data_IF_168106445292
#
_entry.id   IF_168106445292
#
_cell.length_a   1.000
_cell.length_b   1.000
_cell.length_c   1.000
_cell.angle_alpha   90.00
_cell.angle_beta   90.00
_cell.angle_gamma   90.00
#
_symmetry.space_group_name_H-M   'P 1'
#
loop_
_entity.id
_entity.type
_entity.pdbx_description
1 polymer ?
#
# COMPACT_ATOMS: atom_id res chain seq x y z
N UNK A 1 14.36 60.88 27.27
CA UNK A 1 12.86 60.13 28.08
C UNK A 1 13.47 58.65 28.47
N UNK A 2 13.91 58.24 29.69
CA UNK A 2 14.35 56.69 29.49
C UNK A 2 12.55 56.31 29.49
N UNK A 3 12.93 54.96 28.00
CA UNK A 3 12.10 54.34 28.36
C UNK A 3 11.19 53.29 29.39
N UNK A 4 10.16 53.14 30.27
CA UNK A 4 10.03 51.92 30.76
C UNK A 4 10.43 51.02 30.49
N UNK A 5 10.89 50.18 31.42
CA UNK A 5 11.11 48.57 31.45
C UNK A 5 10.55 47.81 30.76
N UNK A 6 9.26 47.91 31.02
CA UNK A 6 8.26 47.07 30.21
C UNK A 6 8.41 47.26 28.42
N UNK A 7 8.58 48.43 28.06
CA UNK A 7 8.39 49.24 26.99
C UNK A 7 10.01 48.43 26.28
N UNK A 8 11.41 48.76 27.01
CA UNK A 8 12.50 47.98 26.75
C UNK A 8 12.89 46.33 26.26
N UNK A 9 12.24 45.90 27.50
CA UNK A 9 11.72 44.44 27.14
C UNK A 9 10.85 44.12 26.31
N UNK A 10 9.64 44.35 25.56
CA UNK A 10 9.36 44.50 24.55
C UNK A 10 9.95 44.49 23.10
N UNK A 11 10.62 45.61 23.22
CA UNK A 11 11.62 45.82 21.70
C UNK A 11 12.33 44.88 21.78
N UNK A 12 13.36 44.53 22.90
CA UNK A 12 14.38 44.09 22.59
C UNK A 12 13.94 42.67 22.13
N UNK A 13 12.59 41.82 22.59
CA UNK A 13 11.76 41.03 22.21
C UNK A 13 11.57 40.68 20.71
N UNK A 14 10.93 42.07 20.28
CA UNK A 14 10.87 41.94 19.03
C UNK A 14 11.64 42.07 18.15
N UNK A 15 13.23 42.61 18.84
CA UNK A 15 14.28 42.67 17.69
C UNK A 15 14.74 41.45 17.35
N UNK A 16 14.73 40.74 18.79
CA UNK A 16 15.21 39.51 18.89
C UNK A 16 14.72 38.23 18.10
N UNK A 17 12.88 38.39 17.70
CA UNK A 17 11.86 37.95 16.88
C UNK A 17 12.56 38.01 15.28
N UNK A 18 12.41 39.19 15.15
CA UNK A 18 12.92 40.30 13.64
C UNK A 18 14.22 39.69 13.28
N UNK A 19 15.42 39.33 13.80
CA UNK A 19 16.45 38.76 13.24
C UNK A 19 16.12 37.40 13.55
N UNK A 20 15.76 37.10 14.55
CA UNK A 20 15.91 35.50 13.66
C UNK A 20 14.85 34.82 13.17
N UNK A 21 13.74 35.48 12.83
CA UNK A 21 13.15 35.38 11.34
C UNK A 21 14.12 35.53 10.02
N UNK A 22 14.79 36.77 10.46
CA UNK A 22 15.45 37.29 9.28
C UNK A 22 16.37 35.93 8.63
N UNK A 23 17.08 35.28 10.00
CA UNK A 23 18.59 33.86 9.99
C UNK A 23 17.20 32.65 9.20
N UNK A 24 16.38 32.43 10.34
CA UNK A 24 15.84 31.62 9.66
C UNK A 24 14.89 31.27 8.59
N UNK A 25 13.97 32.35 8.68
CA UNK A 25 13.50 32.17 7.53
C UNK A 25 13.81 33.00 6.04
N UNK A 26 15.26 33.50 5.78
CA UNK A 26 15.47 34.07 4.73
C UNK A 26 17.20 33.61 4.12
N UNK A 27 18.16 34.26 5.22
CA UNK A 27 19.55 33.35 5.12
C UNK A 27 19.51 31.81 5.02
N UNK A 28 18.98 31.34 6.23
CA UNK A 28 19.39 30.17 6.43
C UNK A 28 18.66 28.99 4.87
N UNK A 29 17.24 29.24 4.35
CA UNK A 29 17.01 28.52 3.31
C UNK A 29 17.49 29.04 1.95
N UNK A 30 17.90 30.30 1.80
CA UNK A 30 19.17 30.83 0.73
C UNK A 30 20.53 30.13 0.83
N UNK A 31 21.04 29.97 1.77
CA UNK A 31 22.22 29.31 2.19
C UNK A 31 21.91 27.58 1.81
N UNK A 32 21.17 27.43 2.37
CA UNK A 32 21.03 25.72 1.86
C UNK A 32 20.63 25.49 0.18
N UNK A 33 20.03 26.28 -0.29
CA UNK A 33 19.74 26.39 -2.04
C UNK A 33 20.88 26.45 -2.28
N UNK A 34 21.53 27.60 -2.11
CA UNK A 34 23.20 28.18 -2.77
C UNK A 34 23.55 26.43 -2.91
N UNK A 35 23.72 25.98 -1.48
CA UNK A 35 24.81 24.92 -1.63
C UNK A 35 24.15 23.84 -2.12
N UNK A 36 22.97 23.10 -2.52
CA UNK A 36 22.39 22.23 -2.97
C UNK A 36 22.54 22.63 -4.69
N UNK A 37 22.71 23.93 -5.12
CA UNK A 37 22.80 24.17 -6.81
C UNK A 37 24.66 23.72 -6.69
N UNK A 38 25.47 23.30 -5.92
CA UNK A 38 26.30 22.83 -6.58
C UNK A 38 26.56 21.73 -7.21
N UNK A 39 27.94 21.73 -8.24
CA UNK A 39 27.84 20.11 -8.93
C UNK A 39 27.82 19.24 -8.25
N UNK A 40 26.91 18.39 -8.18
CA UNK A 40 26.56 16.63 -7.93
C UNK A 40 26.02 16.75 -6.71
N UNK A 41 25.31 17.98 -5.80
CA UNK A 41 24.08 17.94 -5.46
C UNK A 41 22.89 18.06 -6.12
N UNK A 42 22.93 19.29 -7.35
CA UNK A 42 21.43 19.85 -8.37
C UNK A 42 20.94 18.36 -8.48
N UNK A 43 21.23 17.56 -8.92
CA UNK A 43 20.01 16.44 -9.56
C UNK A 43 19.08 15.62 -8.27
N UNK A 44 20.08 15.93 -7.28
CA UNK A 44 19.20 15.68 -5.89
C UNK A 44 17.78 16.87 -5.53
N UNK A 45 18.66 17.94 -5.59
CA UNK A 45 17.34 18.96 -5.25
C UNK A 45 16.41 19.39 -6.08
N UNK A 46 16.85 19.31 -7.44
CA UNK A 46 15.96 19.19 -8.45
C UNK A 46 14.66 18.24 -8.41
N UNK A 47 14.59 16.96 -7.42
CA UNK A 47 13.94 16.18 -7.28
C UNK A 47 14.11 14.60 -7.56
N UNK A 48 15.32 14.61 -8.47
CA UNK A 48 15.91 13.10 -9.02
C UNK A 48 15.24 12.83 -10.35
N UNK A 49 14.79 13.51 -11.04
CA UNK A 49 14.25 13.74 -12.13
C UNK A 49 14.80 12.35 -13.44
N UNK A 50 13.76 11.53 -13.40
CA UNK A 50 14.30 10.24 -14.65
C UNK A 50 13.73 11.13 -16.23
N UNK A 51 14.41 10.75 -17.13
CA UNK A 51 14.04 11.23 -18.65
C UNK A 51 14.02 10.24 -19.44
N UNK A 52 13.06 10.24 -20.47
CA UNK A 52 13.13 9.24 -21.51
C UNK A 52 12.97 10.27 -23.04
N UNK A 53 13.80 9.80 -23.97
CA UNK A 53 13.72 10.72 -24.96
C UNK A 53 13.27 12.38 -25.04
N UNK A 54 14.20 12.69 -23.94
CA UNK A 54 14.02 14.63 -23.64
C UNK A 54 12.98 14.70 -23.08
N UNK A 55 11.65 14.00 -22.51
CA UNK A 55 10.83 13.91 -21.67
C UNK A 55 10.88 13.49 -20.48
N UNK A 56 10.61 13.83 -19.34
CA UNK A 56 10.45 13.88 -17.93
C UNK A 56 9.40 12.86 -17.97
N UNK A 57 9.90 11.78 -17.25
CA UNK A 57 8.76 10.65 -17.43
C UNK A 57 8.53 10.06 -16.10
N UNK A 58 9.43 10.94 -14.83
CA UNK A 58 8.94 10.42 -13.39
C UNK A 58 10.38 11.18 -12.35
N UNK A 59 10.33 10.56 -11.55
CA UNK A 59 11.47 10.61 -10.37
C UNK A 59 12.07 9.32 -10.27
N UNK A 60 13.18 9.01 -9.45
CA UNK A 60 13.56 7.61 -8.78
C UNK A 60 13.07 7.69 -7.60
N UNK A 61 12.55 8.72 -6.92
CA UNK A 61 11.95 8.93 -5.70
C UNK A 61 10.29 8.74 -5.57
N UNK A 62 9.64 8.57 -6.60
CA UNK A 62 8.49 9.00 -6.26
C UNK A 62 7.74 7.68 -7.41
N UNK A 63 6.91 6.68 -6.88
CA UNK A 63 6.47 6.05 -7.29
C UNK A 63 5.37 5.85 -8.17
N UNK A 64 4.96 4.88 -9.33
CA UNK A 64 3.59 5.19 -10.15
C UNK A 64 3.04 3.90 -10.31
N UNK A 65 1.38 4.27 -10.49
CA UNK A 65 0.82 3.02 -10.99
C UNK A 65 1.49 2.53 -12.23
N UNK A 66 1.24 1.23 -12.42
CA UNK A 66 1.88 0.74 -13.74
C UNK A 66 0.63 -0.54 -14.21
N UNK A 67 -0.93 0.49 -13.87
CA UNK A 67 -2.18 0.01 -14.41
C UNK A 67 -2.82 0.74 -16.24
N UNK A 68 -3.65 0.22 -16.54
CA UNK A 68 -4.63 0.94 -17.35
C UNK A 68 -5.30 1.70 -16.79
N UNK A 69 -6.28 2.09 -17.57
CA UNK A 69 -7.01 3.56 -17.46
C UNK A 69 -8.38 2.67 -16.07
N UNK A 70 -8.78 1.41 -16.40
CA UNK A 70 -9.65 0.41 -15.79
C UNK A 70 -9.35 -0.07 -14.23
N UNK A 71 -7.96 0.95 -14.34
CA UNK A 71 -7.06 -0.26 -13.20
C UNK A 71 -6.32 -1.37 -12.77
N UNK A 72 -6.58 -2.06 -14.39
CA UNK A 72 -5.57 -3.04 -14.56
C UNK A 72 -4.45 -3.45 -14.88
N UNK A 73 -3.50 -4.26 -14.05
CA UNK A 73 -2.12 -4.04 -14.09
C UNK A 73 -1.91 -4.76 -15.29
N UNK A 74 -0.48 -3.79 -16.11
CA UNK A 74 0.18 -3.65 -17.00
C UNK A 74 0.49 -5.02 -17.03
N UNK A 75 0.48 -6.22 -18.09
CA UNK A 75 1.38 -7.14 -18.64
C UNK A 75 3.09 -7.22 -18.40
N UNK A 76 3.49 -5.97 -19.11
CA UNK A 76 4.82 -5.36 -19.55
C UNK A 76 5.62 -5.05 -18.29
N UNK A 77 4.60 -4.30 -17.31
CA UNK A 77 5.88 -3.55 -16.46
C UNK A 77 5.16 -4.57 -14.93
N UNK A 78 6.64 -4.39 -14.17
CA UNK A 78 6.53 -4.51 -13.00
C UNK A 78 5.28 -3.90 -12.37
N UNK A 79 4.80 -4.57 -10.98
CA UNK A 79 3.87 -3.86 -10.51
C UNK A 79 4.55 -3.34 -9.02
N UNK A 80 4.30 -2.05 -9.11
CA UNK A 80 4.46 -1.62 -7.70
C UNK A 80 3.68 -1.97 -6.56
N UNK A 81 3.93 -1.46 -5.05
CA UNK A 81 3.05 -1.44 -3.98
C UNK A 81 1.78 -1.08 -3.99
N UNK A 82 1.01 -1.44 -3.42
CA UNK A 82 -0.73 -0.62 -3.49
C UNK A 82 -0.22 0.59 -3.10
N UNK A 83 -1.38 1.70 -3.59
CA UNK A 83 -1.29 2.86 -2.83
C UNK A 83 -2.29 3.58 -2.27
N UNK A 84 -2.62 4.28 -1.40
CA UNK A 84 -3.90 4.93 -0.93
C UNK A 84 -4.13 6.82 -1.11
N UNK A 85 -2.94 7.62 -1.68
CA UNK A 85 -2.58 8.71 -1.99
C UNK A 85 -3.38 9.00 -3.05
N UNK A 86 -4.45 9.05 -3.04
CA UNK A 86 -5.43 9.29 -4.15
C UNK A 86 -6.46 9.17 -4.48
N UNK A 87 -7.88 9.35 -5.48
CA UNK A 87 -8.89 8.21 -5.74
C UNK A 87 -7.68 6.85 -6.58
N UNK A 88 -6.79 7.14 -7.52
CA UNK A 88 -6.25 6.54 -8.31
C UNK A 88 -5.07 5.69 -7.85
N UNK A 89 -4.53 6.05 -6.71
CA UNK A 89 -3.44 5.62 -6.29
C UNK A 89 -2.15 6.68 -6.92
N UNK A 90 -1.36 6.65 -6.31
CA UNK A 90 0.21 6.88 -6.89
C UNK A 90 0.38 9.01 -6.70
N UNK A 91 -0.74 9.79 -6.46
CA UNK A 91 -1.26 10.72 -6.65
C UNK A 91 -0.47 11.97 -5.75
N UNK A 92 0.81 12.69 -6.15
CA UNK A 92 1.06 13.85 -5.57
C UNK A 92 0.98 14.83 -4.70
N UNK A 93 -0.38 14.95 -5.13
CA UNK A 93 -1.10 16.15 -4.56
C UNK A 93 -2.27 15.56 -3.22
N UNK A 94 -2.06 14.27 -3.55
CA UNK A 94 -3.50 13.70 -2.02
C UNK A 94 -1.58 12.64 -1.33
N UNK A 95 -0.72 12.55 -1.13
CA UNK A 95 0.41 12.08 -0.58
C UNK A 95 -0.67 11.47 0.68
N UNK A 96 -0.66 10.20 1.11
CA UNK A 96 -1.44 9.47 2.30
C UNK A 96 -1.29 7.91 2.29
N UNK A 97 -1.42 7.55 3.77
CA UNK A 97 -1.91 5.90 3.76
C UNK A 97 -2.83 5.81 3.91
N UNK A 98 -3.51 3.93 3.92
CA UNK A 98 -4.62 3.60 4.05
C UNK A 98 -5.26 3.91 5.57
N UNK A 99 -4.24 4.21 6.70
CA UNK A 99 -4.63 4.30 8.13
C UNK A 99 -5.77 3.39 8.84
N UNK A 100 -5.87 2.01 7.94
CA UNK A 100 -6.45 0.74 8.60
C UNK A 100 -5.96 0.51 9.51
N UNK A 101 -6.11 -0.14 10.63
CA UNK A 101 -5.64 -0.70 11.85
C UNK A 101 -5.74 -2.32 11.73
N UNK A 102 -5.26 -3.10 12.60
CA UNK A 102 -5.29 -4.29 12.23
C UNK A 102 -6.69 -4.74 12.66
N UNK A 103 -7.47 -4.40 13.66
CA UNK A 103 -8.70 -4.60 14.13
C UNK A 103 -9.79 -4.30 12.88
N UNK A 104 -9.40 -3.91 11.67
CA UNK A 104 -10.14 -3.47 10.17
C UNK A 104 -10.68 -5.00 9.60
N UNK A 105 -11.29 -6.08 10.35
CA UNK A 105 -11.46 -6.98 10.05
C UNK A 105 -12.95 -7.42 9.09
N UNK A 106 -14.01 -6.14 9.77
CA UNK A 106 -15.51 -6.43 8.98
C UNK A 106 -15.40 -5.08 7.85
N UNK A 107 -16.23 -5.70 6.74
CA UNK A 107 -16.54 -4.61 5.85
C UNK A 107 -18.11 -3.86 6.10
N UNK A 108 -18.18 -2.99 5.31
CA UNK A 108 -19.42 -2.13 5.34
C UNK A 108 -19.77 -2.44 4.24
N UNK A 109 -20.89 -3.24 4.10
CA UNK A 109 -21.28 -3.69 2.61
C UNK A 109 -22.69 -2.75 2.99
N UNK A 110 -23.04 -2.50 1.42
CA UNK A 110 -24.47 -1.78 0.86
C UNK A 110 -24.69 -1.94 -0.16
N UNK A 111 -26.15 -1.68 -0.28
CA UNK A 111 -26.87 -1.62 -1.85
C UNK A 111 -26.29 -0.70 -2.86
N UNK A 112 -25.83 0.26 -2.52
CA UNK A 112 -25.05 1.12 -3.66
C UNK A 112 -23.84 0.87 -3.46
N UNK A 113 -22.99 -0.03 -4.31
CA UNK A 113 -21.51 -0.45 -4.44
C UNK A 113 -20.53 0.93 -4.11
N UNK A 114 -21.14 2.36 -4.35
CA UNK A 114 -20.25 3.17 -3.89
C UNK A 114 -19.82 3.27 -2.40
N UNK A 115 -20.80 3.34 -1.98
CA UNK A 115 -20.73 2.98 -0.33
C UNK A 115 -20.03 2.44 0.58
N UNK A 116 -20.13 0.84 -0.43
CA UNK A 116 -19.25 -0.06 0.06
C UNK A 116 -17.75 0.16 0.68
N UNK A 117 -17.44 -0.04 1.72
CA UNK A 117 -16.07 0.01 2.50
C UNK A 117 -15.09 -1.05 2.61
N UNK A 118 -14.53 -1.44 2.45
CA UNK A 118 -13.51 -2.91 2.43
C UNK A 118 -12.77 -2.42 3.86
N UNK A 119 -12.63 -3.18 4.56
CA UNK A 119 -12.12 -3.58 5.76
C UNK A 119 -10.22 -3.94 5.29
N UNK A 120 -9.36 -3.55 6.01
CA UNK A 120 -8.14 -3.74 5.88
C UNK A 120 -8.19 -5.40 5.41
N UNK A 121 -8.78 -6.51 6.30
CA UNK A 121 -8.54 -7.64 6.28
C UNK A 121 -9.06 -8.70 4.37
N UNK A 122 -10.25 -7.40 4.12
CA UNK A 122 -10.85 -8.20 2.78
C UNK A 122 -9.96 -7.26 1.55
N UNK A 123 -9.41 -6.26 2.16
CA UNK A 123 -8.47 -5.52 1.30
C UNK A 123 -7.06 -6.07 0.75
N UNK A 124 -6.45 -7.20 2.11
CA UNK A 124 -5.68 -7.54 2.14
C UNK A 124 -5.93 -9.16 1.09
N UNK A 125 -7.11 -9.60 1.27
CA UNK A 125 -7.42 -10.85 0.76
C UNK A 125 -7.91 -10.58 -0.57
N UNK A 126 -8.01 -9.96 -1.36
CA UNK A 126 -8.74 -9.29 -2.37
C UNK A 126 -7.54 -9.43 -3.41
N UNK A 127 -6.19 -8.36 -2.85
CA UNK A 127 -5.01 -8.07 -3.65
C UNK A 127 -4.45 -9.35 -3.19
N UNK A 128 -4.19 -10.08 -2.49
CA UNK A 128 -3.39 -11.19 -2.59
C UNK A 128 -3.91 -12.36 -3.68
N UNK A 129 -5.53 -12.91 -3.58
CA UNK A 129 -6.03 -13.17 -4.74
C UNK A 129 -5.91 -12.84 -6.12
N UNK A 130 -5.65 -11.86 -6.36
CA UNK A 130 -5.45 -11.13 -7.46
C UNK A 130 -3.85 -10.80 -7.55
N UNK A 131 -2.77 -10.98 -7.09
CA UNK A 131 -1.94 -11.27 -7.36
C UNK A 131 -1.55 -13.10 -7.85
N UNK A 132 -1.71 -13.27 -6.66
CA UNK A 132 -1.65 -15.34 -7.32
C UNK A 132 -2.02 -15.44 -8.52
N UNK A 133 -3.20 -15.10 -8.92
CA UNK A 133 -3.95 -15.11 -10.06
C UNK A 133 -3.06 -14.65 -11.18
N UNK A 134 -2.48 -13.66 -10.87
CA UNK A 134 -1.81 -12.71 -12.11
C UNK A 134 -0.53 -13.67 -12.30
N UNK A 135 0.40 -13.83 -11.30
CA UNK A 135 1.56 -14.34 -11.26
C UNK A 135 1.64 -15.61 -11.30
N UNK A 136 0.47 -16.74 -11.22
CA UNK A 136 -0.30 -18.19 -11.64
C UNK A 136 0.93 -18.88 -10.41
N UNK A 137 0.58 -17.99 -8.87
CA UNK A 137 0.72 -18.71 -7.83
C UNK A 137 -0.65 -18.76 -6.86
N UNK A 138 0.06 -19.49 -5.18
CA UNK A 138 -1.19 -19.38 -4.34
C UNK A 138 -1.40 -18.69 -4.14
N UNK A 139 -2.47 -17.40 -3.44
CA UNK A 139 -3.04 -16.66 -3.35
C UNK A 139 -3.12 -16.39 -1.75
N UNK A 140 -3.66 -17.43 -1.51
CA UNK A 140 -4.63 -17.84 -0.52
C UNK A 140 -3.61 -17.77 0.75
N UNK A 141 -4.57 -16.86 1.72
CA UNK A 141 -4.24 -16.74 3.13
C UNK A 141 -5.44 -17.19 4.00
N UNK A 142 -4.50 -17.63 5.85
CA UNK A 142 -5.73 -18.66 6.90
C UNK A 142 -6.73 -17.46 7.25
N UNK A 143 -6.82 -16.28 6.78
CA UNK A 143 -8.04 -15.59 7.07
C UNK A 143 -8.83 -15.26 6.00
N UNK A 144 -8.83 -15.91 4.81
CA UNK A 144 -9.00 -15.24 3.90
C UNK A 144 -10.29 -16.04 3.04
N UNK A 145 -11.71 -15.66 2.45
CA UNK A 145 -12.21 -16.85 1.58
C UNK A 145 -11.43 -17.29 -0.14
N UNK A 146 -12.25 -18.04 -0.20
CA UNK A 146 -11.85 -18.32 -1.88
C UNK A 146 -11.85 -17.02 -2.83
N UNK A 147 -13.37 -16.33 -2.47
CA UNK A 147 -13.53 -15.19 -3.31
C UNK A 147 -12.50 -14.03 -2.91
N UNK A 148 -11.79 -14.05 -2.14
CA UNK A 148 -10.60 -13.07 -1.60
C UNK A 148 -11.37 -11.77 -1.03
N UNK A 149 -12.50 -12.37 0.44
CA UNK A 149 -12.43 -11.40 1.18
C UNK A 149 -12.48 -11.87 2.44
N UNK A 150 -12.20 -10.86 3.48
CA UNK A 150 -11.75 -11.59 4.81
C UNK A 150 -13.20 -13.07 5.21
N UNK A 151 -12.66 -14.23 6.15
CA UNK A 151 -12.96 -15.01 6.90
C UNK A 151 -14.11 -14.87 8.11
N UNK A 152 -15.01 -13.83 8.18
CA UNK A 152 -15.19 -13.36 9.13
C UNK A 152 -16.85 -13.66 9.47
N UNK A 153 -16.94 -13.98 10.83
CA UNK A 153 -18.37 -14.12 11.41
C UNK A 153 -19.02 -13.42 11.86
N UNK A 154 -20.25 -13.30 12.08
CA UNK A 154 -20.38 -12.31 13.51
C UNK A 154 -21.59 -13.41 14.28
N UNK A 155 -21.75 -13.69 15.15
CA UNK A 155 -22.12 -15.06 16.36
C UNK A 155 -22.72 -14.57 17.47
N UNK A 156 -23.88 -14.95 16.73
CA UNK A 156 -25.12 -14.11 17.72
C UNK A 156 -25.81 -14.96 18.85
N UNK A 157 -25.98 -14.66 20.39
CA UNK A 157 -26.30 -15.64 21.30
C UNK A 157 -26.24 -15.58 22.46
N UNK A 158 -26.51 -16.18 23.42
CA UNK A 158 -26.15 -15.98 24.48
C UNK A 158 -24.86 -16.48 25.03
N UNK A 159 -24.17 -15.00 25.67
CA UNK A 159 -22.76 -15.05 26.07
C UNK A 159 -22.48 -15.60 27.67
N UNK A 160 -21.46 -16.23 27.60
CA UNK A 160 -20.41 -16.74 28.45
C UNK A 160 -20.32 -15.95 29.19
N UNK A 161 -19.32 -16.09 30.66
CA UNK A 161 -18.28 -15.50 31.40
C UNK A 161 -17.70 -14.65 30.86
N UNK A 162 -16.73 -15.53 29.78
CA UNK A 162 -15.34 -15.04 28.90
C UNK A 162 -16.18 -14.23 27.65
N UNK A 163 -17.66 -13.75 27.51
CA UNK A 163 -18.02 -13.11 26.46
C UNK A 163 -18.32 -13.81 25.29
N UNK A 164 -17.83 -15.32 25.22
CA UNK A 164 -17.49 -16.46 24.39
C UNK A 164 -19.35 -16.40 23.99
N UNK A 165 -19.75 -16.85 22.71
CA UNK A 165 -21.22 -17.41 22.25
C UNK A 165 -21.07 -18.95 22.22
N UNK A 166 -21.47 -19.55 23.28
CA UNK A 166 -21.25 -20.90 23.56
C UNK A 166 -22.75 -22.00 22.34
N UNK A 167 -23.35 -21.13 22.60
CA UNK A 167 -24.63 -21.89 21.56
C UNK A 167 -25.50 -20.94 21.14
N UNK A 168 -24.61 -20.76 19.70
CA UNK A 168 -25.47 -19.76 18.76
C UNK A 168 -26.49 -19.83 18.01
N UNK A 169 -27.32 -18.53 17.99
CA UNK A 169 -28.85 -18.67 17.69
C UNK A 169 -28.85 -18.31 16.42
N UNK A 170 -27.78 -17.38 15.63
CA UNK A 170 -27.75 -16.80 14.37
C UNK A 170 -26.49 -16.91 14.16
N UNK A 171 -25.57 -16.90 12.84
CA UNK A 171 -24.35 -16.99 12.28
C UNK A 171 -24.64 -16.33 11.14
N UNK A 172 -23.78 -14.98 10.59
CA UNK A 172 -23.81 -14.73 9.21
C UNK A 172 -22.09 -14.14 9.00
N UNK A 173 -21.88 -14.37 7.93
CA UNK A 173 -20.49 -14.27 7.35
C UNK A 173 -21.16 -12.71 6.89
N UNK A 174 -19.81 -11.81 7.57
CA UNK A 174 -19.97 -10.52 7.73
C UNK A 174 -19.61 -9.48 6.51
N UNK A 175 -18.96 -10.25 5.95
CA UNK A 175 -17.85 -9.76 4.65
C UNK A 175 -18.89 -10.49 3.52
N UNK A 176 -19.05 -10.82 3.34
CA UNK A 176 -20.16 -11.57 2.23
C UNK A 176 -21.53 -11.60 1.85
N UNK A 177 -21.47 -10.75 1.39
CA UNK A 177 -23.03 -10.14 1.05
C UNK A 177 -24.21 -11.04 0.14
N UNK A 178 -25.27 -10.94 0.84
CA UNK A 178 -25.98 -11.71 -0.09
C UNK A 178 -26.29 -11.39 -1.55
N UNK A 179 -26.23 -12.03 -2.34
CA UNK A 179 -27.02 -14.20 -2.53
C UNK A 179 -25.40 -14.76 -2.32
N UNK A 180 -24.06 -14.44 -1.50
CA UNK A 180 -23.18 -14.93 -1.94
C UNK A 180 -23.60 -16.31 -1.01
N UNK A 181 -23.10 -17.17 -1.33
CA UNK A 181 -22.74 -18.42 -0.51
C UNK A 181 -21.71 -18.39 0.82
N UNK A 182 -22.25 -18.78 1.70
CA UNK A 182 -20.65 -18.27 2.96
C UNK A 182 -19.92 -19.44 2.67
N UNK A 183 -18.50 -18.74 2.99
CA UNK A 183 -17.36 -19.71 2.62
C UNK A 183 -17.76 -20.86 4.06
N UNK A 184 -18.46 -20.90 4.84
CA UNK A 184 -18.69 -21.68 5.58
C UNK A 184 -19.97 -22.34 5.99
N UNK A 185 -20.37 -23.41 5.66
CA UNK A 185 -21.73 -23.99 5.74
C UNK A 185 -22.72 -23.58 7.24
N UNK A 186 -22.06 -24.32 8.04
CA UNK A 186 -22.51 -23.92 9.54
C UNK A 186 -21.48 -24.00 10.28
N UNK A 187 -21.48 -23.18 11.44
CA UNK A 187 -20.48 -23.04 12.78
C UNK A 187 -21.65 -23.27 13.96
N UNK A 188 -20.81 -24.22 14.89
CA UNK A 188 -21.32 -24.83 15.95
C UNK A 188 -22.73 -24.90 15.71
N UNK A 189 -23.24 -26.33 14.54
CA UNK A 189 -24.26 -26.44 14.51
C UNK A 189 -25.42 -25.39 14.16
N UNK A 190 -25.07 -24.24 14.14
CA UNK A 190 -25.33 -23.12 13.63
C UNK A 190 -25.39 -22.79 11.69
N UNK A 191 -26.68 -23.08 10.87
CA UNK A 191 -26.29 -22.25 9.52
C UNK A 191 -25.25 -21.13 9.26
N UNK A 192 -24.95 -20.88 8.65
CA UNK A 192 -24.28 -19.81 8.05
C UNK A 192 -24.68 -19.18 7.21
N UNK A 193 -25.57 -17.78 7.64
CA UNK A 193 -26.12 -16.96 6.37
C UNK A 193 -25.22 -15.80 5.60
N UNK A 194 -25.36 -15.40 4.99
CA UNK A 194 -24.36 -14.09 3.95
C UNK A 194 -25.21 -12.85 4.59
N UNK A 195 -24.59 -11.61 4.50
CA UNK A 195 -24.59 -10.57 5.38
C UNK A 195 -25.98 -9.40 4.12
N UNK A 196 -26.70 -8.92 4.37
CA UNK A 196 -27.39 -8.45 4.26
C UNK A 196 -26.98 -6.86 3.96
N UNK A 197 -27.04 -6.43 2.95
CA UNK A 197 -26.24 -4.99 2.54
C UNK A 197 -26.86 -3.93 3.55
N UNK A 198 -26.12 -3.06 4.22
CA UNK A 198 -26.59 -1.74 4.75
C UNK A 198 -27.37 -2.60 6.84
N UNK A 199 -27.31 -3.90 6.50
CA UNK A 199 -27.70 -4.34 8.09
C UNK A 199 -26.15 -4.35 8.81
N UNK A 200 -26.68 -4.06 10.58
CA UNK A 200 -25.51 -4.23 11.27
C UNK A 200 -25.86 -5.30 12.24
N UNK A 201 -24.27 -5.39 12.19
CA UNK A 201 -24.21 -6.98 13.15
C UNK A 201 -23.02 -7.25 14.32
N UNK A 202 -22.91 -5.61 14.61
CA UNK A 202 -21.74 -5.50 15.80
C UNK A 202 -22.44 -5.86 17.09
N UNK A 203 -23.72 -6.48 17.06
CA UNK A 203 -24.10 -7.03 18.39
C UNK A 203 -23.41 -8.63 18.59
N UNK A 204 -23.16 -9.56 17.29
CA UNK A 204 -22.70 -9.98 17.77
C UNK A 204 -21.08 -10.65 18.05
N UNK A 205 -20.60 -11.38 18.48
CA UNK A 205 -19.42 -11.80 18.52
C UNK A 205 -18.76 -12.09 17.29
N UNK A 206 -18.28 -10.70 17.19
CA UNK A 206 -17.40 -10.87 15.69
C UNK A 206 -15.73 -11.90 15.55
N UNK A 207 -16.13 -12.74 15.04
CA UNK A 207 -14.94 -14.29 15.20
C UNK A 207 -14.06 -13.92 13.81
N UNK A 208 -13.23 -13.98 13.41
CA UNK A 208 -12.39 -14.01 12.06
C UNK A 208 -12.07 -15.82 12.69
N UNK A 209 -12.29 -16.16 11.36
CA UNK A 209 -12.11 -17.34 11.14
C UNK A 209 -10.72 -18.29 10.38
N UNK A 210 -9.75 -19.33 10.84
CA UNK A 210 -8.84 -19.29 10.44
C UNK A 210 -9.04 -20.50 9.46
N UNK A 211 -8.56 -20.13 8.22
CA UNK A 211 -8.39 -21.65 7.39
C UNK A 211 -7.52 -22.41 6.73
N UNK A 212 -7.18 -23.09 5.84
CA UNK A 212 -6.54 -24.51 6.08
C UNK A 212 -5.14 -24.11 5.24
N UNK A 213 -5.13 -22.50 4.79
CA UNK A 213 -4.00 -21.73 4.10
C UNK A 213 -2.78 -21.77 4.67
N UNK A 214 -1.69 -21.93 4.13
CA UNK A 214 -0.65 -21.21 5.43
C UNK A 214 0.07 -20.42 5.42
N UNK A 215 0.47 -20.02 6.89
CA UNK A 215 0.94 -18.71 6.41
C UNK A 215 2.21 -17.77 5.88
N UNK A 216 2.95 -19.03 5.43
CA UNK A 216 3.91 -18.72 3.91
C UNK A 216 3.55 -19.00 2.96
N UNK A 217 2.67 -17.81 2.33
CA UNK A 217 2.24 -18.01 1.13
C UNK A 217 3.16 -17.17 -0.02
N UNK A 218 3.59 -17.20 -1.06
CA UNK A 218 3.99 -17.13 -2.28
C UNK A 218 4.20 -15.64 -2.53
N UNK A 219 3.24 -14.80 -1.98
CA UNK A 219 2.32 -13.75 -1.97
C UNK A 219 2.67 -13.08 -1.19
N UNK A 220 3.83 -11.94 -1.19
CA UNK A 220 5.01 -11.50 0.05
C UNK A 220 3.75 -10.28 0.23
N UNK A 221 4.30 -9.45 1.85
CA UNK A 221 3.34 -8.63 2.62
C UNK A 221 3.37 -7.73 1.64
N UNK A 222 4.62 -6.61 0.94
CA UNK A 222 4.72 -5.19 0.26
C UNK A 222 3.57 -5.68 -0.57
N UNK A 223 3.29 -7.05 -1.73
CA UNK A 223 2.28 -6.27 -2.79
C UNK A 223 0.72 -6.29 -2.36
N UNK A 224 0.65 -6.99 -0.88
CA UNK A 224 -0.50 -6.83 -0.42
C UNK A 224 -0.90 -5.27 0.28
N UNK A 225 0.57 -5.10 0.91
CA UNK A 225 0.41 -3.89 2.57
C UNK A 225 0.04 -2.20 1.07
N UNK A 226 -0.28 -1.51 1.43
CA UNK A 226 0.09 0.15 1.06
C UNK A 226 1.14 0.51 1.93
N UNK A 227 2.06 1.37 1.11
CA UNK A 227 2.63 2.48 1.75
C UNK A 227 2.46 3.30 2.35
N UNK A 228 3.44 4.08 3.74
CA UNK A 228 3.04 4.88 4.82
C UNK A 228 2.96 6.23 3.91
N UNK A 229 3.32 6.40 2.48
CA UNK A 229 3.13 7.30 1.59
C UNK A 229 2.34 7.69 1.00
N UNK A 230 2.14 6.47 0.40
CA UNK A 230 1.21 6.57 -1.34
C UNK A 230 1.96 6.50 -2.12
N UNK A 231 3.21 6.85 -1.93
CA UNK A 231 4.35 7.16 -3.16
C UNK A 231 5.65 6.28 -3.41
N UNK A 232 5.37 5.23 -2.49
CA UNK A 232 6.88 4.30 -2.73
C UNK A 232 7.00 4.07 -3.82
N UNK A 233 8.55 4.48 -4.23
CA UNK A 233 8.90 3.70 -5.61
C UNK A 233 9.49 2.08 -4.97
N UNK A 234 9.60 1.67 -4.21
CA UNK A 234 10.34 0.36 -3.93
C UNK A 234 9.19 -0.58 -3.74
N UNK A 235 9.97 -1.51 -3.99
CA UNK A 235 9.49 -3.36 -3.56
C UNK A 235 10.29 -4.06 -3.14
N UNK A 236 10.26 -5.43 -2.41
CA UNK A 236 11.50 -5.87 -2.06
C UNK A 236 11.80 -6.54 -3.05
N UNK A 237 13.04 -6.92 -2.92
CA UNK A 237 13.22 -8.52 -3.90
C UNK A 237 12.35 -10.14 -4.57
N UNK A 238 11.95 -9.98 -2.88
CA UNK A 238 11.05 -11.30 -3.39
C UNK A 238 9.45 -11.28 -4.29
N UNK A 239 8.82 -10.05 -4.05
CA UNK A 239 8.07 -9.15 -4.81
C UNK A 239 8.84 -8.75 -6.51
N UNK A 240 9.68 -8.56 -6.49
CA UNK A 240 10.16 -8.19 -8.17
C UNK A 240 9.99 -9.67 -8.22
N UNK A 241 10.92 -10.83 -7.83
CA UNK A 241 11.17 -12.33 -8.29
C UNK A 241 9.92 -12.95 -8.70
N UNK A 242 8.52 -12.79 -7.80
CA UNK A 242 7.40 -12.78 -8.17
C UNK A 242 6.74 -12.80 -9.29
N UNK A 243 7.54 -11.70 -9.89
CA UNK A 243 7.08 -11.22 -11.46
C UNK A 243 7.91 -11.42 -12.30
N UNK A 244 8.95 -11.61 -12.40
CA UNK A 244 9.52 -12.16 -13.46
C UNK A 244 8.98 -13.03 -14.19
N UNK A 245 8.69 -14.51 -14.46
CA UNK A 245 7.91 -14.57 -15.29
C UNK A 245 7.50 -14.36 -15.92
N UNK A 246 6.29 -13.51 -15.44
CA UNK A 246 5.23 -12.76 -16.74
C UNK A 246 6.20 -11.36 -17.19
N UNK A 247 6.88 -10.84 -16.66
CA UNK A 247 7.32 -9.65 -17.70
C UNK A 247 8.29 -10.73 -18.79
N UNK A 248 9.19 -11.74 -18.58
CA UNK A 248 9.44 -12.35 -19.27
C UNK A 248 8.98 -12.80 -20.40
N UNK A 249 7.99 -13.46 -20.27
CA UNK A 249 6.88 -14.05 -21.12
C UNK A 249 6.43 -13.00 -21.68
N UNK A 250 5.81 -11.25 -21.36
CA UNK A 250 5.19 -10.64 -21.91
C UNK A 250 5.94 -9.90 -23.23
N UNK A 251 7.64 -9.66 -22.83
CA UNK A 251 8.57 -8.81 -23.55
C UNK A 251 9.47 -10.17 -24.92
N UNK A 252 8.80 -10.67 -24.16
CA UNK A 252 9.82 -12.57 -25.50
C UNK A 252 11.04 -12.11 -24.74
N UNK A 253 11.11 -11.91 -23.50
CA UNK A 253 13.05 -12.46 -22.64
C UNK A 253 13.26 -13.47 -22.27
N UNK A 254 14.31 -13.66 -21.84
CA UNK A 254 14.63 -15.00 -20.60
C UNK A 254 14.34 -14.16 -19.32
N UNK A 255 13.87 -15.23 -18.46
CA UNK A 255 13.59 -14.89 -17.21
C UNK A 255 15.15 -14.27 -16.63
N UNK A 256 16.22 -15.06 -17.03
CA UNK A 256 17.82 -14.40 -16.37
C UNK A 256 17.69 -13.39 -16.65
N UNK A 257 17.92 -12.40 -18.07
CA UNK A 257 17.55 -10.99 -18.43
C UNK A 257 16.57 -10.40 -17.85
N UNK A 258 15.79 -10.95 -17.15
CA UNK A 258 14.91 -9.86 -16.18
C UNK A 258 15.29 -10.24 -14.74
N UNK A 259 15.94 -11.55 -14.52
CA UNK A 259 16.76 -11.50 -12.78
C UNK A 259 17.91 -9.88 -12.83
N UNK A 260 18.68 -10.59 -14.37
CA UNK A 260 19.86 -9.51 -14.08
C UNK A 260 19.36 -8.04 -13.72
N UNK A 261 18.22 -7.26 -14.89
CA UNK A 261 18.02 -5.83 -14.31
C UNK A 261 17.06 -5.93 -13.08
N UNK A 262 16.54 -6.91 -12.43
CA UNK A 262 16.07 -6.70 -10.73
C UNK A 262 17.55 -6.37 -9.88
N UNK A 263 18.41 -7.28 -10.24
CA UNK A 263 19.95 -7.52 -9.52
C UNK A 263 20.22 -5.68 -9.44
N UNK A 264 20.30 -5.63 -10.50
CA UNK A 264 21.21 -4.26 -11.22
C UNK A 264 20.28 -2.86 -10.73
N UNK A 265 19.07 -3.06 -10.05
CA UNK A 265 18.10 -2.32 -9.68
C UNK A 265 17.49 -2.32 -8.23
N UNK A 266 18.27 -3.38 -7.49
CA UNK A 266 18.37 -3.93 -6.62
C UNK A 266 19.31 -2.84 -5.55
N UNK A 267 19.02 -1.91 -4.30
CA UNK A 267 19.43 -1.82 -3.86
C UNK A 267 19.47 -2.45 -1.95
N UNK A 268 20.86 -2.47 -1.75
CA UNK A 268 21.18 -3.31 -0.12
C UNK A 268 20.61 -2.30 0.67
N UNK A 269 20.98 -3.14 2.05
CA UNK A 269 21.01 -2.13 3.37
C UNK A 269 21.60 -1.03 3.10
N UNK A 270 21.13 0.28 3.73
CA UNK A 270 22.20 1.15 3.58
C UNK A 270 23.00 0.93 4.93
N UNK A 271 24.42 1.11 4.79
CA UNK A 271 25.73 0.65 5.41
C UNK A 271 25.69 -0.71 5.65
N UNK A 272 24.93 -1.25 5.10
CA UNK A 272 24.66 -2.83 4.76
C UNK A 272 24.05 -3.35 6.48
N UNK A 273 23.16 -2.51 7.31
CA UNK A 273 22.57 -2.82 8.15
C UNK A 273 20.83 -2.20 8.61
N UNK A 274 21.17 -0.76 8.40
CA UNK A 274 19.84 -0.24 8.21
C UNK A 274 18.74 -0.62 6.99
N UNK A 275 17.84 -0.33 7.16
CA UNK A 275 16.47 -0.96 6.47
C UNK A 275 16.64 -2.18 5.75
N UNK A 276 15.84 -2.62 4.93
CA UNK A 276 15.63 -3.73 3.96
C UNK A 276 16.48 -3.64 2.36
N UNK A 277 16.71 -4.91 2.02
CA UNK A 277 17.10 -4.57 0.59
C UNK A 277 16.09 -3.96 -0.11
N UNK A 278 16.11 -3.38 -1.41
CA UNK A 278 14.73 -2.68 -2.11
C UNK A 278 14.94 -2.81 -3.80
N UNK A 279 13.95 -2.95 -4.45
CA UNK A 279 14.34 -2.77 -5.88
C UNK A 279 13.29 -1.29 -6.27
N UNK A 280 14.06 -0.21 -6.87
CA UNK A 280 13.45 0.89 -7.29
C UNK A 280 12.25 0.37 -9.03
N UNK A 281 11.15 0.49 -9.02
CA UNK A 281 10.31 -0.34 -9.99
C UNK A 281 10.20 0.99 -10.77
N UNK A 282 10.30 2.40 -10.64
CA UNK A 282 10.07 3.19 -11.85
C UNK A 282 11.59 3.26 -12.19
N UNK A 283 12.69 3.17 -12.16
CA UNK A 283 13.99 2.66 -12.72
C UNK A 283 13.99 1.34 -13.37
N UNK A 284 13.82 0.68 -12.78
CA UNK A 284 13.69 -0.80 -13.51
C UNK A 284 12.75 -0.89 -14.39
N UNK A 285 11.53 -0.31 -14.70
CA UNK A 285 10.90 -0.04 -15.85
C UNK A 285 11.45 0.83 -17.11
N UNK A 286 11.62 1.79 -16.65
CA UNK A 286 12.46 2.58 -17.59
C UNK A 286 13.26 1.84 -18.48
N UNK A 287 14.79 1.30 -17.45
CA UNK A 287 15.90 0.36 -18.10
C UNK A 287 15.15 -1.06 -18.78
N UNK A 288 13.84 -1.18 -18.44
CA UNK A 288 13.09 -2.59 -18.55
C UNK A 288 12.69 -1.83 -20.45
N UNK A 289 12.28 -0.72 -20.66
CA UNK A 289 11.59 -0.13 -22.04
C UNK A 289 12.58 0.01 -22.49
N UNK A 290 14.18 0.81 -22.18
CA UNK A 290 15.04 1.02 -23.12
C UNK A 290 15.86 -0.51 -23.57
N UNK A 291 16.10 -1.53 -22.75
CA UNK A 291 16.86 -2.66 -23.38
C UNK A 291 16.03 -3.02 -24.04
N UNK A 292 14.69 -3.60 -23.70
CA UNK A 292 13.75 -4.52 -24.01
C UNK A 292 12.28 -3.94 -24.74
N UNK A 293 12.03 -3.33 -25.50
CA UNK A 293 11.43 -2.50 -25.62
C UNK A 293 9.92 -3.30 -25.64
N UNK A 294 8.63 -3.22 -25.36
CA UNK A 294 7.63 -3.60 -25.30
C UNK A 294 7.09 -3.57 -26.50
N UNK A 295 6.47 -4.12 -27.41
CA UNK A 295 5.84 -4.74 -29.03
C UNK A 295 4.68 -5.32 -28.86
N UNK A 296 3.52 -4.58 -28.81
CA UNK A 296 1.92 -4.89 -28.74
C UNK A 296 1.82 -5.74 -30.19
#
# INVERSE_FOLDING_TARGET
MRLSTWVRQHLAALRALLVLTAITGIIYPLAVFAVAQLPGLHDKSDGSLLTADGQVVGSSLIGQSFTDADGKALAQYFQSRPSAAGEHGYDPMATSASNLGPESIVDTLDADPSEVKLSLLSTVCARSKEVGDRERVDGARPFCTKDGVGAVLSVIGPRDADGEVSHPTRVVSVNEACPATPFLATYKGVRVECAEPGADYAAGRIVPIFGDATVDTPVPTDAVTASGSGLDPHISPRYADLQIARIAKARNITEDQVRQLVDAHTSGRTLGFLGEPRVNVVELNLDLDQRYPFRA
#
